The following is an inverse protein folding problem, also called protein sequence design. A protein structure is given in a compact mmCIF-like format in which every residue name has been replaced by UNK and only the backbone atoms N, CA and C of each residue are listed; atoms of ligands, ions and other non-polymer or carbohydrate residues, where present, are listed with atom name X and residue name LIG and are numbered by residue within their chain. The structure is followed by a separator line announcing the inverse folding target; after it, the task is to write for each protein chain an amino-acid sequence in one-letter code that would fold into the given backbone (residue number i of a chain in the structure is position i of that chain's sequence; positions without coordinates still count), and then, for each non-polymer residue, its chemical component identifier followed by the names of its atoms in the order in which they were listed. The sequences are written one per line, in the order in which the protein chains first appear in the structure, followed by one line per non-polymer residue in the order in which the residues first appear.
data_IF_913925505900
#
_entry.id   IF_913925505900
#
_cell.length_a   1.000
_cell.length_b   1.000
_cell.length_c   1.000
_cell.angle_alpha   90.00
_cell.angle_beta   90.00
_cell.angle_gamma   90.00
#
_symmetry.space_group_name_H-M   'P 1'
#
loop_
_entity.id
_entity.type
_entity.pdbx_description
1 polymer ?
#
# COMPACT_ATOMS: atom_id res chain seq x y z
N UNK A 1 3.86 11.25 -21.71
CA UNK A 1 4.88 10.73 -20.84
C UNK A 1 4.00 10.58 -19.47
N UNK A 2 4.03 9.38 -19.12
CA UNK A 2 3.56 9.28 -17.62
C UNK A 2 4.94 10.12 -16.97
N UNK A 3 4.28 10.14 -15.70
CA UNK A 3 4.83 11.10 -14.24
C UNK A 3 5.89 9.86 -14.15
N UNK A 4 7.53 10.27 -13.66
CA UNK A 4 8.13 9.19 -13.15
C UNK A 4 8.22 8.07 -12.06
N UNK A 5 6.93 9.25 -11.02
CA UNK A 5 6.96 8.64 -9.62
C UNK A 5 5.38 7.88 -9.55
N UNK A 6 4.34 8.48 -10.64
CA UNK A 6 3.05 7.71 -10.96
C UNK A 6 3.25 6.32 -11.84
N UNK A 7 4.98 6.44 -12.74
CA UNK A 7 5.09 5.25 -13.26
C UNK A 7 5.56 4.16 -12.21
N UNK A 8 6.28 4.82 -11.22
CA UNK A 8 7.32 3.58 -10.42
C UNK A 8 5.94 3.00 -9.48
N UNK A 9 4.91 3.70 -8.82
CA UNK A 9 3.80 2.83 -8.36
C UNK A 9 3.50 2.21 -8.86
N UNK A 10 3.41 1.95 -10.30
CA UNK A 10 2.32 0.82 -10.87
C UNK A 10 3.39 0.21 -11.18
N UNK A 11 4.61 0.01 -11.65
CA UNK A 11 5.36 -0.78 -11.51
C UNK A 11 5.66 -1.95 -10.36
N UNK A 12 5.93 -1.22 -9.27
CA UNK A 12 6.16 -2.08 -7.47
C UNK A 12 5.27 -2.85 -7.24
N UNK A 13 3.11 -2.22 -8.06
CA UNK A 13 2.22 -2.67 -7.29
C UNK A 13 2.03 -4.11 -8.53
N UNK A 14 2.93 -4.12 -9.76
CA UNK A 14 3.14 -5.08 -10.64
C UNK A 14 3.75 -6.40 -10.29
N UNK A 15 4.87 -6.18 -9.53
CA UNK A 15 5.68 -6.50 -9.26
C UNK A 15 5.07 -7.50 -7.63
N UNK A 16 4.87 -7.01 -7.15
CA UNK A 16 4.03 -7.10 -5.58
C UNK A 16 2.40 -8.36 -6.11
N UNK A 17 2.32 -7.73 -7.30
CA UNK A 17 0.83 -8.65 -7.40
C UNK A 17 1.73 -10.44 -8.48
N UNK A 18 2.69 -9.75 -9.00
CA UNK A 18 3.64 -11.12 -9.34
C UNK A 18 3.92 -12.14 -8.36
N UNK A 19 4.55 -11.59 -7.33
CA UNK A 19 5.26 -12.45 -6.43
C UNK A 19 4.18 -12.56 -5.92
N UNK A 20 3.00 -12.18 -5.36
CA UNK A 20 2.18 -12.79 -4.42
C UNK A 20 1.21 -14.05 -5.30
N UNK A 21 0.73 -13.67 -6.62
CA UNK A 21 0.41 -15.10 -7.16
C UNK A 21 1.80 -16.13 -6.96
N UNK A 22 2.65 -15.73 -7.85
CA UNK A 22 3.48 -16.97 -7.70
C UNK A 22 3.57 -17.78 -6.75
N UNK A 23 4.17 -16.70 -5.37
CA UNK A 23 4.76 -17.46 -4.24
C UNK A 23 3.29 -17.78 -2.67
N UNK A 24 2.77 -16.49 -2.50
CA UNK A 24 1.60 -17.11 -2.00
C UNK A 24 0.45 -18.07 -2.56
N UNK A 25 0.17 -17.83 -3.53
CA UNK A 25 -0.99 -18.69 -3.95
C UNK A 25 -0.84 -19.91 -5.49
N UNK A 26 0.48 -19.98 -5.53
CA UNK A 26 1.28 -21.28 -6.71
C UNK A 26 2.60 -21.90 -6.39
N UNK A 27 2.79 -21.36 -5.10
CA UNK A 27 4.20 -22.32 -4.70
C UNK A 27 4.65 -22.58 -3.37
N UNK A 28 5.66 -23.03 -2.52
CA UNK A 28 6.34 -22.51 -1.32
C UNK A 28 6.31 -20.56 -1.30
N UNK A 29 5.44 -20.41 -0.20
CA UNK A 29 5.71 -19.27 0.56
C UNK A 29 6.80 -18.97 0.37
N UNK A 30 7.39 -17.78 -0.60
CA UNK A 30 8.47 -17.28 0.36
C UNK A 30 8.13 -15.98 0.62
N UNK A 31 8.12 -15.79 2.02
CA UNK A 31 7.29 -14.11 2.32
C UNK A 31 8.33 -13.23 2.41
N UNK A 32 9.41 -13.88 2.18
CA UNK A 32 11.05 -12.21 2.43
C UNK A 32 10.57 -11.46 0.71
N UNK A 33 10.28 -12.33 -0.46
CA UNK A 33 10.23 -12.02 -1.30
C UNK A 33 9.16 -11.12 -1.38
N UNK A 34 7.60 -11.46 -1.33
CA UNK A 34 6.69 -10.93 -1.29
C UNK A 34 6.62 -9.36 -0.06
N UNK A 35 7.88 -9.66 1.33
CA UNK A 35 7.61 -8.32 1.95
C UNK A 35 8.85 -7.74 1.43
N UNK A 36 9.59 -7.62 0.43
CA UNK A 36 10.70 -6.65 -0.29
C UNK A 36 9.66 -5.69 -1.33
N UNK A 37 8.26 -6.66 -2.19
CA UNK A 37 7.53 -5.91 -2.93
C UNK A 37 6.57 -4.76 -1.62
N UNK A 38 6.58 -5.25 -1.04
CA UNK A 38 5.14 -4.50 -0.24
C UNK A 38 6.08 -3.42 0.52
N UNK A 39 7.19 -3.46 0.79
CA UNK A 39 7.87 -2.22 1.26
C UNK A 39 8.54 -1.61 -0.05
N UNK A 40 8.52 -2.31 -1.24
CA UNK A 40 8.82 -1.33 -2.38
C UNK A 40 7.83 -0.31 -3.23
N UNK A 41 6.26 -0.71 -2.62
CA UNK A 41 4.93 -0.49 -3.12
C UNK A 41 4.78 1.21 -1.97
N UNK A 42 5.07 0.65 -1.11
CA UNK A 42 5.03 2.02 0.38
C UNK A 42 5.76 2.90 -0.14
N UNK A 43 7.15 2.83 -0.78
CA UNK A 43 8.30 3.62 -0.51
C UNK A 43 7.71 4.04 -2.03
N UNK A 44 7.27 3.99 -2.69
CA UNK A 44 6.67 4.13 -4.24
C UNK A 44 5.64 4.79 -3.70
N UNK A 45 4.25 4.78 -2.85
CA UNK A 45 3.44 5.69 -2.31
C UNK A 45 4.10 6.92 -1.43
N UNK A 46 4.99 6.54 -1.07
CA UNK A 46 5.53 8.03 -0.26
C UNK A 46 5.68 8.71 -0.80
N UNK A 47 7.17 8.73 -1.91
CA UNK A 47 7.59 9.37 -2.75
C UNK A 47 6.64 10.24 -3.27
N UNK A 48 5.33 9.57 -3.87
CA UNK A 48 4.28 9.79 -4.74
C UNK A 48 3.63 11.32 -3.96
N UNK A 49 3.46 10.98 -2.29
CA UNK A 49 2.89 11.78 -1.49
C UNK A 49 3.72 13.10 -1.43
N UNK A 50 4.96 12.87 -1.20
CA UNK A 50 6.27 13.55 -1.13
C UNK A 50 5.66 14.92 -2.60
N UNK A 51 5.93 13.80 -3.75
CA UNK A 51 6.14 14.79 -5.18
C UNK A 51 4.60 15.75 -5.19
N UNK A 52 3.41 15.37 -4.52
CA UNK A 52 2.08 16.06 -4.63
C UNK A 52 1.88 17.23 -3.54
N UNK A 53 2.79 17.23 -2.87
CA UNK A 53 2.68 17.84 -1.41
C UNK A 53 1.48 17.97 -0.41
N UNK A 54 1.20 16.17 -0.38
CA UNK A 54 -0.29 16.34 -0.06
C UNK A 54 -0.10 15.52 1.28
N UNK A 55 1.23 15.65 2.23
CA UNK A 55 1.53 14.61 3.13
C UNK A 55 0.16 15.27 4.51
N UNK A 56 -0.58 16.39 4.90
CA UNK A 56 -1.06 16.42 5.62
C UNK A 56 -2.71 15.89 5.29
N UNK A 57 -2.95 15.72 4.27
CA UNK A 57 -4.63 15.20 3.85
C UNK A 57 -4.16 14.08 3.69
N UNK A 58 -2.93 13.61 3.40
CA UNK A 58 -3.21 11.87 3.87
C UNK A 58 -2.98 11.35 5.31
N UNK A 59 -2.38 12.13 6.17
CA UNK A 59 -2.44 12.24 7.42
C UNK A 59 -3.92 12.13 8.22
N UNK A 60 -4.87 13.13 7.17
CA UNK A 60 -5.92 13.46 7.92
C UNK A 60 -6.82 12.17 7.49
N UNK A 61 -6.76 11.85 6.02
CA UNK A 61 -7.75 11.07 5.38
C UNK A 61 -7.33 9.42 6.67
N UNK A 62 -6.19 8.79 6.76
CA UNK A 62 -5.58 7.97 7.90
C UNK A 62 -6.29 8.66 9.20
N UNK A 63 -6.26 9.56 9.98
CA UNK A 63 -7.00 9.66 11.32
C UNK A 63 -8.79 9.30 10.55
N UNK A 64 -9.12 9.73 9.99
CA UNK A 64 -10.64 9.72 9.77
C UNK A 64 -11.06 8.48 9.32
N UNK A 65 -10.26 7.38 8.40
CA UNK A 65 -9.99 5.66 8.29
C UNK A 65 -10.30 4.88 9.99
N UNK A 66 -8.89 5.41 10.81
CA UNK A 66 -8.77 4.36 12.27
C UNK A 66 -10.06 4.88 12.41
N UNK A 67 -10.90 6.49 12.80
CA UNK A 67 -11.83 6.66 14.14
C UNK A 67 -12.92 5.79 13.13
N UNK A 68 -13.11 6.00 11.77
CA UNK A 68 -14.39 5.03 11.26
C UNK A 68 -13.98 3.99 11.86
N UNK A 69 -13.08 3.17 11.60
CA UNK A 69 -12.84 1.26 12.24
C UNK A 69 -13.39 1.23 13.87
N UNK A 70 -12.62 1.91 14.71
CA UNK A 70 -13.08 2.09 15.59
C UNK A 70 -14.68 2.01 16.29
N UNK A 71 -15.21 3.39 15.43
CA UNK A 71 -16.77 3.22 15.80
C UNK A 71 -17.46 2.25 15.09
N UNK A 72 -17.01 1.34 14.11
CA UNK A 72 -17.26 0.08 13.73
C UNK A 72 -17.34 -0.94 14.81
N UNK A 73 -16.49 -1.02 15.04
CA UNK A 73 -15.70 -1.99 16.56
C UNK A 73 -16.88 -2.08 17.53
N UNK A 74 -16.92 -0.74 17.90
CA UNK A 74 -17.88 -0.39 19.14
C UNK A 74 -19.11 -0.74 19.06
N UNK A 75 -19.81 -0.62 17.42
CA UNK A 75 -21.43 -0.90 16.98
C UNK A 75 -21.45 -2.76 17.05
N UNK A 76 -20.80 -3.11 16.68
CA UNK A 76 -20.36 -4.91 16.93
C UNK A 76 -20.33 -5.38 18.46
N UNK A 77 -20.39 -4.92 18.97
CA UNK A 77 -20.01 -5.02 20.85
C UNK A 77 -21.41 -4.66 21.75
N UNK A 78 -22.79 -4.08 21.26
CA UNK A 78 -23.70 -3.61 21.56
C UNK A 78 -24.58 -4.61 20.95
#
# INVERSE_FOLDING_TARGET
MIDKTVGRVFEELSELEFEICKHYFRGKPNKLLIAHEVADVWQALENLVIQMGIEKEVQLAKKELQEFQENNKKGEKE
#
